data_IF_019364883785
#
_entry.id   IF_019364883785
#
_cell.length_a   1.000
_cell.length_b   1.000
_cell.length_c   1.000
_cell.angle_alpha   90.00
_cell.angle_beta   90.00
_cell.angle_gamma   90.00
#
_symmetry.space_group_name_H-M   'P 1'
#
loop_
_entity.id
_entity.type
_entity.pdbx_description
1 polymer ?
#
# COMPACT_ATOMS: atom_id res chain seq x y z
N UNK A 1 -10.21 -8.09 -11.88
CA UNK A 1 -8.59 -8.24 -12.19
C UNK A 1 -7.66 -8.67 -11.39
N UNK A 2 -7.42 -9.60 -10.95
CA UNK A 2 -6.61 -10.49 -10.18
C UNK A 2 -5.53 -9.56 -9.30
N UNK A 3 -4.55 -9.57 -7.68
CA UNK A 3 -4.01 -8.62 -7.63
C UNK A 3 -3.03 -9.62 -6.64
N UNK A 4 -1.76 -9.75 -6.80
CA UNK A 4 -1.26 -10.61 -5.77
C UNK A 4 -0.48 -9.81 -4.68
N UNK A 5 -0.99 -9.83 -3.42
CA UNK A 5 -0.69 -8.76 -2.12
C UNK A 5 0.14 -9.76 -1.11
N UNK A 6 1.01 -9.59 -0.96
CA UNK A 6 2.33 -10.60 0.20
C UNK A 6 1.71 -9.66 1.37
N UNK A 7 1.53 -9.90 2.67
CA UNK A 7 1.20 -9.23 3.88
C UNK A 7 1.91 -9.94 4.67
N UNK A 8 2.29 -8.65 5.89
CA UNK A 8 3.20 -9.77 6.96
C UNK A 8 1.80 -10.75 7.72
N UNK A 9 3.01 -11.69 8.47
CA UNK A 9 1.68 -12.71 9.03
C UNK A 9 0.69 -12.50 10.20
N UNK A 10 1.56 -11.85 11.02
CA UNK A 10 0.37 -11.23 11.84
C UNK A 10 -0.90 -10.51 11.24
N UNK A 11 -0.95 -10.46 10.18
CA UNK A 11 -2.34 -9.49 9.96
C UNK A 11 -3.29 -10.69 8.74
N UNK A 12 -2.68 -11.77 9.50
CA UNK A 12 -3.86 -13.03 8.90
C UNK A 12 -4.33 -13.96 9.61
N UNK A 13 -4.64 -13.20 11.35
CA UNK A 13 -5.05 -13.96 12.26
C UNK A 13 -6.67 -13.17 12.36
N UNK A 14 -7.57 -13.76 11.45
CA UNK A 14 -9.20 -14.35 11.76
C UNK A 14 -9.83 -13.48 12.46
N UNK A 15 -9.71 -12.14 12.33
CA UNK A 15 -11.01 -11.07 12.81
C UNK A 15 -11.10 -10.43 11.33
N UNK A 16 -12.49 -10.90 10.68
CA UNK A 16 -12.89 -10.16 9.82
C UNK A 16 -12.83 -8.61 10.24
N UNK A 17 -11.69 -7.95 9.77
CA UNK A 17 -11.66 -6.25 9.48
C UNK A 17 -11.66 -5.81 8.08
N UNK A 18 -12.54 -5.02 7.93
CA UNK A 18 -12.88 -4.53 6.59
C UNK A 18 -11.51 -4.22 6.16
N UNK A 19 -10.74 -4.66 5.06
CA UNK A 19 -9.78 -3.88 4.54
C UNK A 19 -10.71 -3.27 3.41
N UNK A 20 -9.66 -1.92 3.23
CA UNK A 20 -10.17 -0.96 1.92
C UNK A 20 -8.37 -0.57 1.55
N UNK A 21 -8.48 -0.42 0.03
CA UNK A 21 -7.74 0.15 -0.35
C UNK A 21 -8.17 1.41 -0.71
N UNK A 22 -7.22 2.26 0.13
CA UNK A 22 -7.31 4.23 -0.60
C UNK A 22 -6.01 4.78 -1.23
N UNK A 23 -6.01 5.45 -1.82
CA UNK A 23 -4.94 6.71 -2.35
C UNK A 23 -4.97 7.58 -1.17
N UNK A 24 -3.57 8.14 -1.04
CA UNK A 24 -3.12 9.26 -0.30
C UNK A 24 -1.80 10.00 -0.69
N UNK A 25 -1.35 11.04 -0.62
CA UNK A 25 -0.79 11.98 -1.56
C UNK A 25 0.49 11.32 -0.22
N UNK A 26 1.43 11.01 -1.13
CA UNK A 26 2.84 10.31 -0.25
C UNK A 26 3.24 11.40 0.52
N UNK A 27 3.43 11.75 1.83
CA UNK A 27 4.06 12.56 2.79
C UNK A 27 5.22 13.54 2.34
N UNK A 28 6.48 12.61 1.38
CA UNK A 28 7.81 13.63 1.11
C UNK A 28 7.33 14.29 -0.70
N UNK A 29 6.52 13.42 -1.20
CA UNK A 29 6.39 13.99 -2.63
C UNK A 29 5.22 14.81 -2.90
N UNK A 30 4.21 14.42 -1.85
CA UNK A 30 2.63 14.68 -2.22
C UNK A 30 2.56 13.26 -3.62
N UNK A 31 2.79 12.57 -4.31
CA UNK A 31 2.11 11.95 -5.44
C UNK A 31 1.58 11.03 -4.87
N UNK A 32 -0.06 11.24 -5.57
CA UNK A 32 -1.09 9.85 -4.57
C UNK A 32 0.04 8.46 -4.65
N UNK A 33 0.17 7.49 -3.77
CA UNK A 33 0.37 6.48 -3.73
C UNK A 33 -0.86 5.45 -2.88
N UNK A 34 -0.75 4.67 -3.10
CA UNK A 34 -1.87 3.24 -2.46
C UNK A 34 -1.07 2.77 -1.01
N UNK A 35 -2.35 2.97 -0.12
CA UNK A 35 -2.68 2.06 0.86
C UNK A 35 -3.71 0.99 1.55
N UNK A 36 -3.09 0.05 2.23
CA UNK A 36 -4.33 -0.68 2.58
C UNK A 36 -4.38 -0.58 4.02
N UNK A 37 -5.46 0.12 4.82
CA UNK A 37 -6.24 -0.05 5.95
C UNK A 37 -6.64 -1.32 6.08
N UNK A 38 -6.13 -1.42 7.17
CA UNK A 38 -6.74 -2.96 7.86
C UNK A 38 -6.44 -2.35 9.52
N UNK A 39 -7.42 -1.66 10.02
CA UNK A 39 -7.34 -1.52 11.38
C UNK A 39 -7.05 -2.37 12.28
N UNK A 40 -5.98 -1.57 13.29
CA UNK A 40 -5.92 -0.71 13.49
C UNK A 40 -5.13 -0.32 12.64
N UNK A 41 -4.17 -0.59 11.36
CA UNK A 41 -3.04 -0.93 10.99
C UNK A 41 -3.38 0.04 9.60
N UNK A 42 -2.40 0.37 9.29
CA UNK A 42 -1.93 1.13 7.86
C UNK A 42 -1.05 0.49 7.47
N UNK A 43 -0.80 -0.10 6.11
CA UNK A 43 0.43 -0.69 5.38
C UNK A 43 0.02 -0.23 3.76
N UNK A 44 1.39 0.85 3.35
CA UNK A 44 1.65 0.91 1.99
C UNK A 44 1.57 0.19 1.46
N UNK A 45 1.20 0.72 0.01
CA UNK A 45 1.34 -1.16 -1.07
C UNK A 45 2.16 -0.72 -2.10
N UNK A 46 3.47 -1.29 -2.02
CA UNK A 46 4.69 -1.22 -2.48
C UNK A 46 4.96 -2.31 -4.04
N UNK A 47 4.51 -1.55 -5.00
CA UNK A 47 4.74 -2.03 -6.48
C UNK A 47 6.19 -2.56 -6.62
N UNK A 48 6.24 -4.13 -7.01
CA UNK A 48 7.13 -4.55 -7.29
C UNK A 48 7.24 -5.30 -8.55
N UNK A 49 7.51 -4.68 -9.83
CA UNK A 49 7.72 -5.13 -10.74
C UNK A 49 8.85 -5.22 -12.37
N UNK A 50 9.43 -5.91 -12.38
CA UNK A 50 10.66 -5.97 -13.22
C UNK A 50 9.54 -5.73 -14.49
N UNK A 51 10.03 -3.88 -14.58
CA UNK A 51 9.79 -3.32 -16.47
C UNK A 51 10.38 -4.26 -17.29
N UNK A 52 11.72 -4.97 -17.33
CA UNK A 52 12.52 -5.27 -18.06
C UNK A 52 12.49 -6.27 -18.58
N UNK A 53 11.33 -6.94 -17.75
CA UNK A 53 10.96 -8.84 -17.82
C UNK A 53 9.78 -8.84 -17.53
N UNK A 54 8.52 -9.00 -18.54
CA UNK A 54 7.33 -9.41 -18.55
C UNK A 54 7.56 -10.62 -18.11
N UNK A 55 7.40 -10.65 -17.23
CA UNK A 55 6.65 -11.88 -15.95
C UNK A 55 4.98 -12.18 -16.38
N UNK A 56 4.48 -13.21 -15.67
CA UNK A 56 3.31 -13.74 -15.77
C UNK A 56 3.31 -15.03 -14.05
N UNK A 57 1.94 -14.69 -13.73
CA UNK A 57 1.66 -15.38 -12.00
C UNK A 57 0.99 -17.03 -13.23
N UNK A 58 1.10 -17.55 -12.47
CA UNK A 58 0.14 -19.21 -12.84
C UNK A 58 0.20 -19.57 -11.57
N UNK A 59 -1.44 -19.30 -11.45
CA UNK A 59 -2.20 -19.52 -10.35
C UNK A 59 -3.04 -20.10 -10.04
N UNK A 60 -3.37 -21.49 -9.62
CA UNK A 60 -3.65 -22.47 -10.13
C UNK A 60 -4.19 -22.91 -11.57
N UNK A 61 -4.82 -22.70 -12.02
CA UNK A 61 -5.98 -22.84 -13.75
C UNK A 61 -5.76 -21.61 -14.28
N UNK A 62 -4.88 -20.35 -13.64
CA UNK A 62 -5.28 -18.93 -14.09
C UNK A 62 -4.05 -18.42 -14.40
N UNK A 63 -4.00 -17.37 -15.03
CA UNK A 63 -3.02 -16.87 -15.76
C UNK A 63 -2.93 -15.54 -15.29
N UNK A 64 -2.13 -14.82 -14.27
CA UNK A 64 -2.15 -13.30 -14.00
C UNK A 64 -0.94 -12.76 -15.15
N UNK A 65 -1.03 -11.90 -16.04
CA UNK A 65 -0.52 -11.57 -17.00
C UNK A 65 0.19 -10.29 -16.68
N UNK A 66 0.12 -9.75 -15.97
CA UNK A 66 1.00 -8.73 -15.23
C UNK A 66 2.28 -8.29 -14.76
N UNK A 67 2.47 -9.80 -14.22
CA UNK A 67 3.37 -9.83 -13.47
C UNK A 67 4.18 -9.33 -12.40
N UNK A 68 3.17 -8.73 -11.82
CA UNK A 68 3.22 -7.69 -10.72
C UNK A 68 2.63 -8.29 -9.06
N UNK A 69 3.74 -8.10 -8.27
CA UNK A 69 3.42 -8.51 -7.05
C UNK A 69 3.31 -6.96 -6.41
N UNK A 70 2.38 -6.86 -5.17
CA UNK A 70 2.25 -5.79 -3.99
C UNK A 70 2.34 -6.39 -2.01
N UNK A 71 4.00 -5.57 -1.87
CA UNK A 71 3.99 -5.79 -1.09
C UNK A 71 3.70 -4.98 0.04
N UNK A 72 2.87 -5.60 1.12
CA UNK A 72 1.85 -4.40 1.94
C UNK A 72 3.01 -4.20 3.08
N UNK A 73 3.07 -3.27 3.77
CA UNK A 73 4.08 -2.73 4.12
C UNK A 73 3.78 -1.83 5.38
N UNK A 74 4.11 -2.44 6.73
CA UNK A 74 3.67 -1.37 8.02
C UNK A 74 3.85 0.14 7.62
N UNK A 75 2.96 0.97 8.28
CA UNK A 75 3.25 2.49 7.34
C UNK A 75 3.02 3.01 8.91
N UNK A 76 3.59 4.04 9.28
CA UNK A 76 3.63 4.76 10.47
C UNK A 76 2.65 6.30 9.81
N UNK A 77 1.60 6.41 10.91
CA UNK A 77 0.42 7.33 10.85
C UNK A 77 1.61 8.85 10.37
N UNK A 78 2.48 8.95 11.71
CA UNK A 78 3.26 10.02 11.92
C UNK A 78 3.81 10.84 10.56
N UNK A 79 3.78 10.14 9.50
CA UNK A 79 4.71 10.69 8.38
C UNK A 79 3.13 11.11 7.69
N UNK A 80 2.27 11.00 7.59
CA UNK A 80 1.16 11.66 7.26
C UNK A 80 0.85 12.75 7.45
N UNK A 81 1.11 12.96 8.97
CA UNK A 81 0.89 14.31 9.70
C UNK A 81 1.48 15.53 9.44
N UNK A 82 3.00 14.80 9.41
CA UNK A 82 4.20 15.91 9.16
C UNK A 82 3.78 16.68 7.94
N UNK A 83 3.26 16.72 6.68
CA UNK A 83 3.16 17.68 5.80
C UNK A 83 1.96 18.87 6.10
N UNK A 84 0.30 18.37 6.94
CA UNK A 84 -0.31 18.74 7.25
C UNK A 84 0.17 19.64 8.63
N UNK A 85 0.92 19.42 9.61
CA UNK A 85 2.10 19.85 10.46
C UNK A 85 2.45 20.93 9.96
N UNK A 86 3.09 20.93 8.82
CA UNK A 86 4.37 22.00 8.15
C UNK A 86 3.41 23.00 7.60
N UNK A 87 2.18 22.47 6.92
CA UNK A 87 1.92 23.65 6.45
C UNK A 87 0.91 24.50 7.18
N UNK A 88 0.37 23.95 8.55
CA UNK A 88 -0.16 24.55 9.84
C UNK A 88 0.89 26.02 9.85
N UNK A 89 1.95 25.21 9.99
CA UNK A 89 2.81 26.03 11.57
C UNK A 89 3.29 27.22 10.37
N UNK A 90 3.18 27.33 9.15
CA UNK A 90 3.61 28.00 8.16
C UNK A 90 2.59 28.93 8.23
N UNK A 91 1.47 28.54 8.40
CA UNK A 91 0.05 29.92 8.09
C UNK A 91 0.39 30.76 9.69
N UNK A 92 0.92 30.02 10.16
CA UNK A 92 0.58 31.18 12.10
C UNK A 92 1.65 31.74 12.56
N UNK A 93 2.80 31.42 11.32
CA UNK A 93 4.21 32.43 11.36
C UNK A 93 4.40 33.19 10.20
#
# INVERSE_FOLDING_TARGET
MTKIIIKPRNFLNGKTTEEQIIALPHPKTQIPVRYLIQKPQLLQLIKVNDSYKKGSWFINNNIVKDGTIYLATPFDLVFLAIPVLEETYKEIN
#
